data_IF_072651172659
#
_entry.id   IF_072651172659
#
_cell.length_a   1.000
_cell.length_b   1.000
_cell.length_c   1.000
_cell.angle_alpha   90.00
_cell.angle_beta   90.00
_cell.angle_gamma   90.00
#
_symmetry.space_group_name_H-M   'P 1'
#
loop_
_entity.id
_entity.type
_entity.pdbx_description
1 polymer ?
#
# COMPACT_ATOMS: atom_id res chain seq x y z
N UNK A 1 -1.56 -48.73 -1.54
CA UNK A 1 -0.05 -48.16 -1.64
C UNK A 1 0.23 -46.87 -2.60
N UNK A 2 0.48 -48.26 -4.06
CA UNK A 2 0.53 -47.08 -5.45
C UNK A 2 -0.56 -46.17 -5.68
N UNK A 3 -1.43 -46.40 -5.45
CA UNK A 3 -2.14 -45.09 -5.48
C UNK A 3 -2.26 -44.46 -4.68
N UNK A 4 -1.98 -44.23 -3.48
CA UNK A 4 -1.74 -42.60 -2.81
C UNK A 4 -0.46 -42.38 -2.66
N UNK A 5 0.80 -43.60 -3.18
CA UNK A 5 1.91 -43.01 -3.35
C UNK A 5 1.97 -42.14 -4.87
N UNK A 6 0.79 -42.13 -6.01
CA UNK A 6 0.50 -41.17 -7.03
C UNK A 6 0.01 -40.29 -6.77
N UNK A 7 -1.18 -40.08 -5.98
CA UNK A 7 -1.95 -39.00 -5.19
C UNK A 7 -1.11 -38.00 -4.66
N UNK A 8 -0.16 -38.48 -3.82
CA UNK A 8 0.75 -37.62 -3.05
C UNK A 8 2.27 -37.21 -4.04
N UNK A 9 2.15 -37.61 -5.14
CA UNK A 9 3.22 -37.33 -6.26
C UNK A 9 2.24 -36.05 -7.18
N UNK A 10 1.28 -36.55 -7.65
CA UNK A 10 0.48 -35.32 -8.05
C UNK A 10 0.58 -33.98 -7.42
N UNK A 11 -0.16 -33.72 -6.27
CA UNK A 11 -0.04 -33.42 -5.19
C UNK A 11 1.72 -32.27 -4.87
N UNK A 12 2.78 -33.18 -4.78
CA UNK A 12 4.08 -32.58 -4.67
C UNK A 12 4.67 -31.38 -5.50
N UNK A 13 3.76 -32.61 -7.20
CA UNK A 13 4.34 -32.01 -8.08
C UNK A 13 3.80 -30.77 -9.09
N UNK A 14 2.13 -30.39 -7.83
CA UNK A 14 1.41 -29.72 -8.94
C UNK A 14 2.35 -27.98 -8.17
N UNK A 15 2.46 -27.00 -9.19
CA UNK A 15 3.23 -25.67 -9.16
C UNK A 15 2.39 -25.00 -8.30
N UNK A 16 3.41 -24.44 -7.33
CA UNK A 16 2.50 -23.44 -6.24
C UNK A 16 2.39 -22.11 -7.35
N UNK A 17 1.12 -21.99 -6.97
CA UNK A 17 0.93 -20.58 -7.47
C UNK A 17 1.77 -19.38 -7.28
N UNK A 18 2.67 -19.70 -7.90
CA UNK A 18 3.05 -18.18 -7.74
C UNK A 18 2.31 -16.50 -8.36
N UNK A 19 1.75 -16.07 -7.14
CA UNK A 19 1.36 -14.46 -7.46
C UNK A 19 2.83 -14.25 -8.33
N UNK A 20 2.23 -13.41 -8.92
CA UNK A 20 3.40 -12.65 -9.95
C UNK A 20 4.11 -11.40 -8.75
N UNK A 21 5.07 -11.18 -8.02
CA UNK A 21 5.46 -9.96 -7.37
C UNK A 21 5.75 -8.85 -7.75
N UNK A 22 5.15 -8.45 -8.74
CA UNK A 22 5.00 -7.31 -9.51
C UNK A 22 4.00 -6.75 -10.32
N UNK A 23 3.55 -5.88 -9.71
CA UNK A 23 2.24 -5.17 -10.02
C UNK A 23 2.76 -3.73 -11.13
N UNK A 24 2.23 -4.53 -12.50
CA UNK A 24 2.06 -3.93 -13.65
C UNK A 24 0.95 -2.81 -13.69
N UNK A 25 1.30 -1.14 -13.57
CA UNK A 25 0.06 -0.15 -13.76
C UNK A 25 0.43 0.87 -15.15
N UNK A 26 -0.96 0.69 -15.37
CA UNK A 26 -1.19 1.88 -16.70
C UNK A 26 -0.84 3.48 -15.99
N UNK A 27 0.01 4.37 -15.57
CA UNK A 27 -0.34 5.31 -15.22
C UNK A 27 -0.73 6.10 -15.56
N UNK A 28 -1.84 7.41 -15.37
CA UNK A 28 -2.44 8.08 -16.10
C UNK A 28 -1.77 9.22 -16.84
N UNK A 29 -0.12 9.18 -16.93
CA UNK A 29 0.43 9.66 -17.93
C UNK A 29 1.78 10.11 -17.12
N UNK A 30 2.94 10.62 -17.31
CA UNK A 30 4.13 10.83 -16.69
C UNK A 30 4.53 11.77 -15.77
N UNK A 31 4.31 11.58 -15.03
CA UNK A 31 4.98 12.66 -12.93
C UNK A 31 5.99 13.39 -13.42
N UNK A 32 5.54 14.71 -13.78
CA UNK A 32 6.51 15.82 -13.15
C UNK A 32 7.75 15.67 -12.35
N UNK A 33 7.58 14.91 -11.06
CA UNK A 33 8.63 14.28 -10.40
C UNK A 33 8.39 13.32 -9.37
N UNK A 34 9.45 13.40 -8.25
CA UNK A 34 9.28 12.17 -7.07
C UNK A 34 9.47 12.86 -5.58
N UNK A 35 9.33 14.58 -5.83
CA UNK A 35 9.36 15.73 -5.03
C UNK A 35 7.87 15.49 -4.13
N UNK A 36 7.67 15.18 -3.60
CA UNK A 36 5.65 15.41 -3.36
C UNK A 36 5.84 17.36 -2.10
N UNK A 37 6.94 17.29 -2.05
CA UNK A 37 7.10 19.16 -1.67
C UNK A 37 6.61 19.99 -2.45
N UNK A 38 7.31 19.22 -4.15
CA UNK A 38 7.48 20.18 -5.32
C UNK A 38 6.51 20.22 -6.31
N UNK A 39 5.82 19.27 -6.34
CA UNK A 39 5.01 18.11 -7.00
C UNK A 39 3.49 18.07 -6.49
N UNK A 40 2.12 18.26 -6.99
CA UNK A 40 0.96 18.28 -6.46
C UNK A 40 -0.27 17.36 -7.44
N UNK A 41 0.15 16.94 -8.37
CA UNK A 41 -0.93 15.98 -9.34
C UNK A 41 -1.38 15.09 -9.09
N UNK A 42 -2.34 14.63 -9.13
CA UNK A 42 -2.82 13.43 -9.19
C UNK A 42 -1.75 11.75 -9.38
N UNK A 43 -1.22 11.82 -10.78
CA UNK A 43 -0.37 11.27 -11.37
C UNK A 43 1.30 11.58 -10.73
N UNK A 44 1.58 12.48 -9.98
CA UNK A 44 2.74 13.21 -9.23
C UNK A 44 2.56 12.18 -8.10
N UNK A 45 1.28 12.28 -7.22
CA UNK A 45 1.27 11.27 -6.23
C UNK A 45 1.36 9.86 -6.10
N UNK A 46 0.49 9.35 -7.10
CA UNK A 46 0.16 7.72 -7.66
C UNK A 46 1.89 7.11 -8.18
N UNK A 47 2.55 7.69 -8.48
CA UNK A 47 3.73 7.87 -9.00
C UNK A 47 4.69 7.68 -7.57
N UNK A 48 4.90 8.86 -7.35
CA UNK A 48 5.80 9.49 -5.94
C UNK A 48 5.65 9.19 -4.53
N UNK A 49 4.34 9.91 -4.77
CA UNK A 49 4.05 10.28 -2.95
C UNK A 49 3.53 9.11 -1.65
N UNK A 50 2.33 8.54 -2.98
CA UNK A 50 1.62 6.90 -2.40
C UNK A 50 2.85 5.93 -2.73
N UNK A 51 3.54 5.87 -3.57
CA UNK A 51 4.21 4.71 -3.82
C UNK A 51 4.95 4.47 -3.33
N UNK A 52 5.99 5.60 -2.36
CA UNK A 52 7.60 5.55 -2.26
C UNK A 52 7.35 6.39 -0.55
N UNK A 53 6.39 7.16 -0.22
CA UNK A 53 6.21 7.40 1.21
C UNK A 53 5.63 7.47 2.01
N UNK A 54 5.68 7.41 3.08
CA UNK A 54 4.54 7.04 4.39
C UNK A 54 4.12 8.56 5.23
N UNK A 55 2.73 8.75 5.16
CA UNK A 55 2.61 9.79 5.84
C UNK A 55 1.97 9.69 7.59
N UNK A 56 1.50 10.45 8.09
CA UNK A 56 1.47 10.61 9.40
C UNK A 56 0.02 9.27 9.97
N UNK A 57 -0.54 10.07 8.91
CA UNK A 57 -1.91 9.02 8.39
C UNK A 57 -2.46 8.71 7.20
N UNK A 58 -2.88 8.17 7.04
CA UNK A 58 -3.70 7.42 5.31
C UNK A 58 -5.19 6.89 5.58
N UNK A 59 -5.47 6.78 3.90
CA UNK A 59 -6.58 6.49 3.63
C UNK A 59 -7.10 4.79 3.60
N UNK A 60 -8.47 4.55 4.57
CA UNK A 60 -8.57 2.87 4.39
C UNK A 60 -8.57 3.02 2.83
N UNK A 61 -8.09 1.16 2.84
CA UNK A 61 -8.34 0.64 1.00
C UNK A 61 -10.00 0.95 0.82
N UNK A 62 -10.01 1.53 -0.52
CA UNK A 62 -11.22 1.81 -0.94
C UNK A 62 -12.42 2.32 0.06
N UNK A 63 -11.85 3.48 0.67
CA UNK A 63 -12.54 4.59 1.40
C UNK A 63 -12.17 5.92 1.35
N UNK A 64 -12.62 6.66 2.47
CA UNK A 64 -11.98 8.06 2.62
C UNK A 64 -11.86 8.04 4.25
N UNK A 65 -12.23 7.15 4.83
CA UNK A 65 -11.92 7.05 6.18
C UNK A 65 -10.53 7.42 6.60
N UNK A 66 -9.82 8.13 7.47
CA UNK A 66 -8.69 8.06 8.18
C UNK A 66 -7.95 7.34 8.94
N UNK A 67 -7.15 6.42 8.89
CA UNK A 67 -6.65 5.72 9.61
C UNK A 67 -4.69 5.76 10.02
N UNK A 68 -4.90 5.04 11.03
CA UNK A 68 -3.09 5.38 11.22
C UNK A 68 -2.44 5.13 10.06
N UNK A 69 -1.16 5.82 9.81
CA UNK A 69 -0.15 5.58 9.02
C UNK A 69 1.30 5.03 9.65
N UNK A 70 2.17 6.41 9.71
CA UNK A 70 3.29 6.43 10.66
C UNK A 70 3.09 6.68 11.98
N UNK A 71 1.96 7.16 12.11
CA UNK A 71 1.52 7.73 13.52
C UNK A 71 0.52 6.89 13.86
N UNK A 72 0.54 6.16 14.80
CA UNK A 72 0.09 5.09 15.56
C UNK A 72 -1.47 5.80 16.15
N UNK A 73 -1.56 6.95 16.61
CA UNK A 73 -2.67 7.49 17.32
C UNK A 73 -2.40 8.76 17.45
N UNK A 74 -3.43 9.65 17.30
CA UNK A 74 -3.18 11.47 17.66
C UNK A 74 -4.34 11.95 18.61
N UNK A 75 -3.87 12.94 18.90
CA UNK A 75 -4.91 13.56 20.35
C UNK A 75 -4.91 14.99 19.96
N UNK A 76 -6.27 15.04 19.77
CA UNK A 76 -6.30 17.04 18.82
C UNK A 76 -7.09 17.60 20.73
N UNK A 77 -6.31 18.77 20.86
CA UNK A 77 -7.18 19.61 21.70
C UNK A 77 -8.68 20.10 21.86
N UNK A 78 -8.93 20.66 22.96
CA UNK A 78 -10.43 20.71 22.83
C UNK A 78 -10.93 21.47 22.43
N UNK A 79 -10.00 22.46 21.57
CA UNK A 79 -10.37 24.18 20.58
C UNK A 79 -10.14 23.68 19.39
N UNK A 80 -9.49 22.17 19.05
CA UNK A 80 -9.12 21.93 17.77
C UNK A 80 -7.66 22.36 16.71
N UNK A 81 -7.21 23.40 17.82
CA UNK A 81 -6.01 23.86 17.21
C UNK A 81 -4.84 22.90 16.88
N UNK A 82 -4.53 22.12 18.22
CA UNK A 82 -3.64 21.25 18.38
C UNK A 82 -3.40 19.81 18.39
N UNK A 83 -2.54 19.05 17.19
CA UNK A 83 -2.85 17.83 17.10
C UNK A 83 -1.48 17.36 16.91
N UNK A 84 -1.44 16.01 18.15
CA UNK A 84 -0.19 16.02 18.46
C UNK A 84 -0.17 13.98 17.78
N UNK A 85 0.66 14.29 17.32
CA UNK A 85 1.01 12.38 16.48
C UNK A 85 1.97 11.68 17.25
N UNK A 86 1.76 10.50 17.52
CA UNK A 86 3.03 9.58 18.39
C UNK A 86 2.81 8.35 17.34
N UNK A 87 3.93 9.01 17.00
CA UNK A 87 4.90 7.60 15.99
C UNK A 87 5.52 6.40 17.06
#
# INVERSE_FOLDING_TARGET
VIQALLAAGLIAAAPFASAASNLVFCSEGSPAGFDPGQYTTGTDFDAGAEAVFNRLTQFERGGTAVEPGLAEKWDISDDGLTHTFHL
#
